data_IF_240015942966
#
_entry.id   IF_240015942966
#
_cell.length_a   1.000
_cell.length_b   1.000
_cell.length_c   1.000
_cell.angle_alpha   90.00
_cell.angle_beta   90.00
_cell.angle_gamma   90.00
#
_symmetry.space_group_name_H-M   'P 1'
#
loop_
_entity.id
_entity.type
_entity.pdbx_description
1 polymer ?
#
# COMPACT_ATOMS: atom_id res chain seq x y z
N UNK A 1 6.44 -21.46 -4.61
CA UNK A 1 8.11 -21.15 -3.64
C UNK A 1 7.13 -22.13 -2.63
N UNK A 2 7.66 -23.03 -1.87
CA UNK A 2 7.58 -23.85 -0.60
C UNK A 2 8.10 -23.54 0.45
N UNK A 3 7.78 -23.68 2.01
CA UNK A 3 8.79 -23.60 2.89
C UNK A 3 9.72 -24.34 2.94
N UNK A 4 10.12 -25.48 2.16
CA UNK A 4 10.86 -26.17 2.60
C UNK A 4 12.26 -25.69 2.30
N UNK A 5 12.39 -24.41 1.28
CA UNK A 5 13.45 -23.71 0.84
C UNK A 5 14.24 -22.60 1.70
N UNK A 6 12.92 -21.98 2.29
CA UNK A 6 12.72 -20.75 3.16
C UNK A 6 13.17 -21.35 4.20
N UNK A 7 12.67 -22.68 4.95
CA UNK A 7 13.57 -22.71 6.02
C UNK A 7 14.80 -23.96 5.93
N UNK A 8 14.96 -24.48 5.14
CA UNK A 8 16.60 -24.97 4.62
C UNK A 8 17.27 -23.60 4.46
N UNK A 9 17.11 -22.50 4.37
CA UNK A 9 17.89 -20.97 4.46
C UNK A 9 17.54 -20.66 5.84
N UNK A 10 16.91 -20.09 6.70
CA UNK A 10 16.55 -19.62 7.72
C UNK A 10 17.09 -20.43 8.99
N UNK A 11 17.63 -22.13 8.49
CA UNK A 11 18.19 -22.89 9.85
C UNK A 11 19.70 -22.66 9.76
N UNK A 12 20.22 -21.45 9.08
CA UNK A 12 21.82 -21.99 8.85
C UNK A 12 21.79 -20.40 9.59
N UNK A 13 20.93 -19.63 9.88
CA UNK A 13 21.30 -18.70 10.70
C UNK A 13 21.54 -18.73 12.39
N UNK A 14 22.98 -17.67 12.71
CA UNK A 14 23.40 -18.40 14.39
C UNK A 14 23.16 -16.94 15.15
N UNK A 15 22.09 -16.78 15.50
CA UNK A 15 21.09 -15.71 16.09
C UNK A 15 20.33 -15.09 17.64
N UNK A 16 20.05 -14.82 18.44
CA UNK A 16 19.22 -14.79 18.93
C UNK A 16 17.36 -14.60 18.44
N UNK A 17 17.68 -14.28 16.99
CA UNK A 17 16.71 -14.20 16.54
C UNK A 17 16.70 -13.42 14.94
N UNK A 18 16.06 -14.39 14.05
CA UNK A 18 16.16 -14.19 12.92
C UNK A 18 14.21 -14.26 12.47
N UNK A 19 13.88 -13.62 11.40
CA UNK A 19 12.56 -13.54 10.48
C UNK A 19 13.49 -13.65 9.12
N UNK A 20 13.38 -15.08 8.36
CA UNK A 20 12.97 -14.24 6.58
C UNK A 20 11.56 -14.25 6.15
N UNK A 21 11.54 -13.54 5.23
CA UNK A 21 10.25 -12.73 4.42
C UNK A 21 10.35 -13.04 2.71
N UNK A 22 9.99 -13.78 1.84
CA UNK A 22 9.73 -13.82 0.18
C UNK A 22 8.50 -13.14 -0.23
N UNK A 23 8.93 -12.87 -0.81
CA UNK A 23 7.32 -12.18 -1.62
C UNK A 23 7.46 -11.98 -3.09
N UNK A 24 6.31 -12.58 -3.20
CA UNK A 24 6.18 -12.32 -5.13
C UNK A 24 5.51 -11.38 -5.01
N UNK A 25 5.06 -10.36 -6.37
CA UNK A 25 3.99 -9.47 -6.59
C UNK A 25 4.27 -9.52 -7.85
N UNK A 26 3.02 -9.28 -8.30
CA UNK A 26 2.29 -9.57 -9.70
C UNK A 26 1.30 -8.32 -9.78
N UNK A 27 1.89 -7.46 -10.57
CA UNK A 27 1.13 -6.04 -10.96
C UNK A 27 -0.02 -6.13 -12.66
N UNK A 28 -0.69 -5.69 -12.77
CA UNK A 28 -1.15 -5.06 -14.17
C UNK A 28 -1.60 -3.60 -13.59
N UNK A 29 -1.10 -2.72 -14.41
CA UNK A 29 -1.43 -1.35 -14.82
C UNK A 29 -1.69 -1.37 -16.46
N UNK A 30 -2.98 -0.37 -16.38
CA UNK A 30 -3.80 0.48 -17.63
C UNK A 30 -3.78 1.77 -17.45
N UNK A 31 -3.10 2.82 -18.20
CA UNK A 31 -3.25 4.06 -18.21
C UNK A 31 -3.68 4.57 -19.06
N UNK A 32 -4.72 5.68 -18.89
CA UNK A 32 -5.07 6.37 -20.07
C UNK A 32 -4.88 8.24 -19.61
N UNK A 33 -4.24 8.91 -20.50
CA UNK A 33 -3.92 10.03 -20.47
C UNK A 33 -4.61 10.64 -21.03
N UNK A 34 -6.28 11.25 -20.62
CA UNK A 34 -7.34 12.29 -22.07
C UNK A 34 -7.68 10.98 -22.93
N UNK A 35 -7.55 11.06 -24.03
CA UNK A 35 -8.67 9.76 -25.00
C UNK A 35 -7.31 8.70 -24.73
N UNK A 36 -5.73 8.85 -24.92
CA UNK A 36 -4.92 7.94 -25.43
C UNK A 36 -4.47 7.12 -24.04
N UNK A 37 -4.65 5.74 -24.66
CA UNK A 37 -4.00 4.75 -23.98
C UNK A 37 -2.64 4.75 -23.59
N UNK A 38 -1.84 5.15 -22.77
CA UNK A 38 -0.35 5.55 -22.48
C UNK A 38 -0.10 4.22 -21.93
N UNK A 39 -0.28 3.52 -21.12
CA UNK A 39 0.41 1.96 -20.68
C UNK A 39 -0.79 1.18 -20.52
N UNK A 40 0.10 0.07 -21.07
CA UNK A 40 -0.53 -1.03 -20.51
C UNK A 40 0.73 -2.10 -20.29
N UNK A 41 0.66 -2.77 -19.09
CA UNK A 41 1.93 -3.61 -18.14
C UNK A 41 1.40 -4.55 -17.59
N UNK A 42 1.78 -5.54 -17.62
CA UNK A 42 1.94 -6.65 -16.56
C UNK A 42 3.58 -7.12 -15.93
N UNK A 43 3.88 -7.06 -14.48
CA UNK A 43 5.36 -7.01 -13.89
C UNK A 43 4.98 -8.41 -13.17
N UNK A 44 6.18 -8.81 -12.94
CA UNK A 44 6.15 -9.68 -11.60
C UNK A 44 7.48 -9.20 -11.35
N UNK A 45 7.30 -8.68 -10.14
CA UNK A 45 9.11 -8.45 -8.89
C UNK A 45 9.09 -9.87 -7.68
N UNK A 46 9.82 -10.06 -7.25
CA UNK A 46 10.33 -10.84 -6.08
C UNK A 46 11.25 -10.96 -5.23
N UNK A 47 11.21 -11.25 -4.26
CA UNK A 47 12.57 -10.98 -3.11
C UNK A 47 12.94 -11.07 -1.78
N UNK A 48 13.31 -11.46 -1.05
CA UNK A 48 13.34 -11.93 0.12
C UNK A 48 14.23 -10.79 0.91
N UNK A 49 13.52 -10.55 2.65
CA UNK A 49 14.47 -9.84 3.43
C UNK A 49 14.32 -10.86 4.43
N UNK A 50 15.60 -11.25 4.97
CA UNK A 50 16.38 -11.68 6.26
C UNK A 50 16.61 -10.55 7.35
N UNK A 51 15.63 -10.57 8.51
CA UNK A 51 15.84 -9.97 9.54
C UNK A 51 16.90 -10.21 10.95
N UNK A 52 17.90 -10.35 11.30
CA UNK A 52 18.60 -10.67 12.44
C UNK A 52 18.41 -9.83 13.48
N UNK A 53 18.68 -10.44 14.46
CA UNK A 53 18.16 -9.82 16.03
C UNK A 53 19.69 -10.13 17.06
N UNK A 54 21.16 -10.03 16.87
CA UNK A 54 22.25 -11.05 17.48
C UNK A 54 23.05 -9.90 18.24
N UNK A 55 23.30 -10.30 19.89
CA UNK A 55 23.88 -9.87 20.80
C UNK A 55 22.87 -7.85 20.75
N UNK A 56 21.82 -8.02 20.89
CA UNK A 56 21.05 -7.06 21.14
C UNK A 56 21.30 -5.69 20.18
N UNK A 57 22.15 -6.35 19.03
CA UNK A 57 21.99 -5.41 17.63
C UNK A 57 20.93 -6.06 16.46
N UNK A 58 20.24 -4.99 15.62
CA UNK A 58 19.03 -5.30 14.89
C UNK A 58 19.64 -5.36 13.72
N UNK A 59 19.99 -6.11 12.66
CA UNK A 59 20.19 -5.52 11.61
C UNK A 59 18.96 -6.17 10.32
N UNK A 60 19.52 -5.85 8.74
CA UNK A 60 18.36 -6.73 7.81
C UNK A 60 19.08 -6.57 6.57
N UNK A 61 18.86 -7.75 5.89
CA UNK A 61 19.52 -7.53 4.39
C UNK A 61 18.18 -8.51 3.55
N UNK A 62 18.44 -7.54 2.25
CA UNK A 62 17.78 -7.61 1.27
C UNK A 62 18.33 -8.16 -0.02
N UNK A 63 17.87 -9.55 -0.54
CA UNK A 63 18.13 -10.03 -1.87
C UNK A 63 16.92 -10.67 -2.52
N UNK A 64 17.87 -11.12 -3.72
CA UNK A 64 16.69 -11.47 -5.26
C UNK A 64 16.25 -12.57 -5.60
N UNK A 65 17.69 -13.07 -5.11
CA UNK A 65 18.21 -14.18 -5.71
C UNK A 65 18.58 -15.66 -4.39
N UNK A 66 17.64 -16.61 -4.48
CA UNK A 66 17.85 -17.75 -3.13
C UNK A 66 19.30 -17.64 -3.34
N UNK A 67 20.17 -18.35 -4.09
CA UNK A 67 21.60 -18.25 -4.24
C UNK A 67 22.69 -17.35 -3.25
N UNK A 68 22.25 -16.61 -3.35
CA UNK A 68 22.89 -15.11 -2.38
C UNK A 68 22.28 -15.13 -0.77
N UNK A 69 21.27 -16.08 -0.28
CA UNK A 69 21.25 -16.45 0.71
C UNK A 69 22.22 -16.48 1.87
N UNK A 70 23.02 -17.18 1.51
CA UNK A 70 23.84 -17.33 2.63
C UNK A 70 24.91 -16.39 2.98
N UNK A 71 25.00 -15.43 1.94
CA UNK A 71 25.83 -14.50 1.95
C UNK A 71 25.19 -13.01 2.84
N UNK A 72 23.47 -13.38 2.34
CA UNK A 72 23.16 -12.25 3.21
C UNK A 72 23.04 -12.64 4.48
N UNK A 73 22.88 -13.85 4.60
CA UNK A 73 22.99 -14.65 6.25
C UNK A 73 24.23 -14.24 7.17
N UNK A 74 25.59 -14.54 6.16
CA UNK A 74 26.71 -13.83 6.71
C UNK A 74 26.39 -12.13 6.94
N UNK A 75 26.27 -11.86 6.17
CA UNK A 75 26.10 -9.86 6.49
C UNK A 75 25.29 -9.54 7.49
N UNK A 76 24.01 -10.39 7.57
CA UNK A 76 23.08 -9.64 8.82
C UNK A 76 23.43 -9.54 9.89
N UNK A 77 23.95 -11.18 10.16
CA UNK A 77 24.58 -11.39 11.42
C UNK A 77 26.34 -10.71 11.79
N UNK A 78 26.99 -10.27 11.09
CA UNK A 78 27.73 -9.60 11.03
C UNK A 78 27.71 -7.60 11.51
N UNK A 79 26.66 -7.67 10.75
CA UNK A 79 26.19 -6.24 10.97
C UNK A 79 25.78 -6.45 12.25
N UNK A 80 24.75 -7.27 12.43
CA UNK A 80 23.81 -6.78 13.63
C UNK A 80 25.03 -7.01 14.90
N UNK A 81 25.89 -7.98 15.13
CA UNK A 81 27.07 -8.11 16.02
C UNK A 81 27.92 -6.35 16.01
N UNK A 82 27.77 -6.01 14.82
CA UNK A 82 28.67 -4.72 14.76
C UNK A 82 27.44 -3.76 15.46
N UNK A 83 26.48 -3.27 15.36
CA UNK A 83 25.67 -2.74 15.48
C UNK A 83 25.30 -2.68 17.12
N UNK A 84 25.11 -4.31 17.54
CA UNK A 84 25.02 -4.56 18.92
C UNK A 84 26.44 -3.98 20.22
N UNK A 85 27.49 -3.91 19.34
CA UNK A 85 28.42 -3.54 19.97
C UNK A 85 29.16 -2.06 20.80
N UNK A 86 27.89 -1.03 20.01
CA UNK A 86 27.85 0.20 19.71
C UNK A 86 26.36 0.97 19.93
N UNK A 87 25.83 -0.18 20.16
CA UNK A 87 24.08 0.54 20.77
C UNK A 87 24.04 0.72 21.97
N UNK A 88 23.25 1.74 22.47
CA UNK A 88 23.47 2.38 24.10
C UNK A 88 22.28 1.56 24.59
N UNK A 89 21.32 0.78 24.34
CA UNK A 89 20.59 0.30 24.29
C UNK A 89 20.40 -0.69 23.50
N UNK A 90 20.34 -2.35 23.87
CA UNK A 90 20.02 -3.21 23.33
C UNK A 90 18.49 -3.24 22.88
N UNK A 91 18.12 -3.53 21.71
CA UNK A 91 16.99 -4.33 20.76
C UNK A 91 16.66 -5.56 21.49
N UNK A 92 15.40 -5.22 21.70
CA UNK A 92 14.40 -6.79 22.15
C UNK A 92 13.25 -6.93 21.96
N UNK A 93 12.74 -7.63 21.39
CA UNK A 93 11.50 -8.41 20.76
C UNK A 93 10.63 -7.91 21.47
N UNK A 94 9.28 -7.77 21.64
CA UNK A 94 8.23 -8.14 21.92
C UNK A 94 8.18 -9.45 22.01
N UNK A 95 7.66 -10.82 23.17
CA UNK A 95 7.14 -12.01 22.55
C UNK A 95 6.01 -11.83 22.45
N UNK A 96 5.89 -13.01 21.09
CA UNK A 96 4.83 -13.02 20.33
C UNK A 96 4.22 -14.70 20.59
N UNK A 97 2.94 -14.80 19.84
CA UNK A 97 2.16 -16.37 19.85
C UNK A 97 2.95 -16.74 18.38
N UNK A 98 3.46 -18.01 18.42
CA UNK A 98 3.74 -18.95 17.21
C UNK A 98 2.98 -19.63 16.11
N UNK A 99 2.76 -18.54 14.82
CA UNK A 99 1.64 -18.89 13.96
C UNK A 99 2.08 -19.51 12.74
N UNK A 100 1.28 -20.94 12.90
CA UNK A 100 1.37 -21.29 11.86
C UNK A 100 0.23 -21.33 10.43
N UNK A 101 -0.29 -20.49 9.80
CA UNK A 101 -1.30 -20.29 9.26
C UNK A 101 -0.52 -20.14 7.70
N UNK A 102 -2.23 -19.83 6.66
CA UNK A 102 -2.39 -19.79 5.40
C UNK A 102 -3.35 -18.72 5.28
N UNK A 103 -3.22 -17.64 4.58
CA UNK A 103 -4.40 -16.92 4.89
C UNK A 103 -4.62 -16.27 2.89
N UNK A 104 -5.85 -16.37 2.70
CA UNK A 104 -5.82 -16.33 1.38
C UNK A 104 -7.54 -15.32 1.43
N UNK A 105 -6.74 -14.31 0.21
CA UNK A 105 -8.12 -13.37 0.14
C UNK A 105 -9.86 -14.09 -0.13
N UNK A 106 -10.74 -13.84 0.47
CA UNK A 106 -12.33 -13.71 -0.18
C UNK A 106 -13.13 -12.49 -1.38
N UNK A 107 -12.82 -13.36 -2.61
CA UNK A 107 -12.71 -12.46 -4.03
C UNK A 107 -14.52 -12.37 -4.39
N UNK A 108 -15.33 -11.68 -4.49
CA UNK A 108 -16.33 -11.81 -5.61
C UNK A 108 -16.13 -12.53 -6.38
N UNK A 109 -15.28 -11.79 -7.20
CA UNK A 109 -14.87 -12.02 -8.60
C UNK A 109 -12.96 -11.94 -8.87
N UNK A 110 -12.29 -12.82 -8.80
CA UNK A 110 -10.91 -12.94 -8.95
C UNK A 110 -10.34 -12.08 -10.47
N UNK A 111 -9.59 -11.21 -9.86
CA UNK A 111 -8.95 -10.89 -10.97
C UNK A 111 -8.16 -11.00 -12.09
N UNK A 112 -7.65 -12.44 -11.63
CA UNK A 112 -6.42 -13.23 -12.85
C UNK A 112 -7.40 -13.85 -13.23
N UNK A 113 -8.74 -14.20 -13.35
CA UNK A 113 -9.89 -14.92 -14.04
C UNK A 113 -10.48 -13.79 -15.06
N UNK A 114 -10.20 -12.38 -15.15
CA UNK A 114 -10.82 -11.57 -16.03
C UNK A 114 -9.52 -10.92 -17.15
N UNK A 115 -10.30 -11.09 -18.19
CA UNK A 115 -9.21 -11.13 -19.46
C UNK A 115 -9.04 -9.53 -19.48
N UNK A 116 -7.47 -9.32 -20.16
CA UNK A 116 -7.12 -8.08 -20.41
C UNK A 116 -7.90 -6.72 -21.33
N UNK A 117 -8.81 -7.75 -22.06
CA UNK A 117 -9.62 -6.80 -23.08
C UNK A 117 -10.62 -6.40 -22.04
N UNK A 118 -11.00 -7.38 -21.00
CA UNK A 118 -12.27 -6.82 -20.28
C UNK A 118 -11.66 -5.82 -19.18
N UNK A 119 -10.64 -5.93 -18.95
CA UNK A 119 -9.87 -4.63 -17.92
C UNK A 119 -9.63 -3.57 -19.52
N UNK A 120 -9.11 -3.63 -19.78
CA UNK A 120 -9.49 -2.44 -21.20
C UNK A 120 -10.18 -2.09 -21.23
N UNK A 121 -11.58 -2.72 -21.52
CA UNK A 121 -12.50 -2.06 -22.11
C UNK A 121 -13.71 -1.19 -20.87
N UNK A 122 -13.45 -1.63 -19.87
CA UNK A 122 -13.86 -1.07 -18.49
C UNK A 122 -13.53 0.23 -18.16
N UNK A 123 -12.07 0.13 -18.56
CA UNK A 123 -11.19 1.60 -17.89
C UNK A 123 -11.67 2.85 -18.93
N UNK A 124 -11.38 2.26 -20.21
CA UNK A 124 -11.77 2.82 -21.40
C UNK A 124 -13.07 3.90 -21.66
N UNK A 125 -13.86 2.77 -20.66
CA UNK A 125 -15.94 3.27 -20.82
C UNK A 125 -15.54 4.50 -19.96
N UNK A 126 -14.87 3.97 -18.41
CA UNK A 126 -15.12 4.90 -17.31
C UNK A 126 -14.48 6.12 -18.51
N UNK A 127 -13.03 6.53 -18.54
CA UNK A 127 -12.11 7.36 -19.12
C UNK A 127 -13.01 8.02 -20.11
N UNK A 128 -13.69 7.46 -21.56
CA UNK A 128 -14.40 8.29 -22.03
C UNK A 128 -15.69 8.44 -21.34
N UNK A 129 -16.71 8.47 -20.73
CA UNK A 129 -17.64 8.67 -20.05
C UNK A 129 -17.72 10.24 -19.44
N UNK A 130 -16.20 10.16 -18.91
CA UNK A 130 -16.09 11.62 -18.26
C UNK A 130 -15.16 12.73 -19.52
N UNK A 131 -14.81 12.41 -20.74
CA UNK A 131 -13.97 13.04 -21.42
C UNK A 131 -15.14 13.39 -22.14
N UNK A 132 -16.14 13.13 -23.24
CA UNK A 132 -17.66 13.46 -23.25
C UNK A 132 -18.23 14.44 -22.82
N UNK A 133 -18.54 15.17 -22.07
CA UNK A 133 -18.33 16.03 -21.44
C UNK A 133 -17.94 17.48 -21.94
N UNK A 134 -18.69 18.35 -22.30
CA UNK A 134 -18.07 19.59 -21.98
C UNK A 134 -17.16 20.11 -21.36
N UNK A 135 -16.22 21.08 -21.61
CA UNK A 135 -15.16 21.28 -20.68
C UNK A 135 -14.50 20.69 -20.21
N UNK A 136 -14.83 19.18 -20.15
CA UNK A 136 -13.37 18.01 -19.37
C UNK A 136 -12.19 18.30 -20.64
N UNK A 137 -11.33 18.96 -20.51
CA UNK A 137 -10.06 19.11 -21.14
C UNK A 137 -9.56 17.90 -20.86
N UNK A 138 -9.08 17.13 -19.74
CA UNK A 138 -8.61 15.84 -19.87
C UNK A 138 -8.59 14.91 -18.71
N UNK A 139 -8.43 13.64 -18.19
CA UNK A 139 -8.38 12.66 -17.35
C UNK A 139 -7.47 12.13 -17.51
N UNK A 140 -7.28 11.61 -16.36
CA UNK A 140 -5.89 10.69 -15.93
C UNK A 140 -6.72 9.77 -15.03
N UNK A 141 -6.92 8.52 -15.98
CA UNK A 141 -7.40 7.46 -15.54
C UNK A 141 -6.76 6.06 -15.58
N UNK A 142 -6.74 5.33 -14.62
CA UNK A 142 -5.84 3.97 -14.29
C UNK A 142 -6.55 2.87 -13.84
N UNK A 143 -6.41 2.11 -14.43
CA UNK A 143 -6.20 0.58 -13.64
C UNK A 143 -5.44 0.03 -13.04
N UNK A 144 -5.33 -0.51 -11.77
CA UNK A 144 -4.14 -1.22 -10.90
C UNK A 144 -4.89 -2.75 -10.28
N UNK A 145 -4.19 -3.63 -10.50
CA UNK A 145 -4.11 -4.90 -9.99
C UNK A 145 -3.08 -4.92 -9.28
N UNK A 146 -2.83 -5.37 -8.20
CA UNK A 146 -1.67 -6.06 -7.41
C UNK A 146 -2.23 -7.44 -6.83
N UNK A 147 -1.33 -8.34 -7.06
CA UNK A 147 -1.75 -9.78 -6.33
C UNK A 147 0.25 -9.76 -5.67
N UNK A 148 -0.21 -10.24 -4.15
CA UNK A 148 1.01 -10.16 -3.44
C UNK A 148 0.83 -11.58 -2.77
N UNK A 149 2.10 -12.35 -2.71
CA UNK A 149 1.96 -13.83 -2.08
C UNK A 149 3.24 -13.66 -1.20
N UNK A 150 3.33 -13.60 0.02
CA UNK A 150 4.20 -13.55 1.20
C UNK A 150 3.80 -14.63 1.95
N UNK A 151 5.15 -14.93 2.41
CA UNK A 151 6.00 -16.12 2.88
C UNK A 151 6.40 -15.62 3.88
N UNK A 152 6.39 -15.69 5.35
CA UNK A 152 6.60 -15.42 6.38
C UNK A 152 7.43 -17.05 7.29
N UNK A 153 8.54 -16.57 7.83
CA UNK A 153 9.51 -17.43 8.96
C UNK A 153 10.14 -16.98 9.75
N UNK A 154 10.39 -17.18 10.75
CA UNK A 154 10.69 -17.24 12.26
C UNK A 154 11.88 -18.52 12.66
N UNK A 155 12.77 -18.04 13.06
CA UNK A 155 13.59 -18.95 14.08
C UNK A 155 12.80 -19.44 15.13
N UNK A 156 11.78 -18.83 15.53
CA UNK A 156 10.87 -19.07 16.99
C UNK A 156 9.80 -20.24 16.19
N UNK A 157 9.62 -20.25 15.40
CA UNK A 157 8.81 -21.49 14.57
C UNK A 157 7.69 -21.20 13.64
N UNK A 158 7.06 -19.76 13.75
CA UNK A 158 6.25 -18.97 13.02
C UNK A 158 6.28 -19.84 11.49
N UNK A 159 5.50 -20.21 10.59
CA UNK A 159 5.21 -19.93 9.04
C UNK A 159 3.92 -19.07 8.65
N UNK A 160 3.90 -18.34 8.22
CA UNK A 160 2.73 -17.71 7.78
C UNK A 160 2.84 -17.93 5.98
N UNK A 161 1.60 -17.98 5.37
CA UNK A 161 1.54 -17.71 4.19
C UNK A 161 0.17 -16.97 3.92
N UNK A 162 0.74 -15.57 3.26
CA UNK A 162 -0.33 -14.63 3.00
C UNK A 162 -0.61 -14.19 1.57
N UNK A 163 -2.01 -14.60 0.61
CA UNK A 163 -1.74 -13.54 -0.14
C UNK A 163 -2.84 -12.60 -0.47
N UNK A 164 -2.64 -11.94 -0.74
CA UNK A 164 -3.57 -10.58 -0.80
C UNK A 164 -3.39 -9.77 -2.18
N UNK A 165 -4.95 -9.63 -2.44
CA UNK A 165 -5.56 -9.44 -4.05
C UNK A 165 -5.81 -7.93 -3.93
N UNK A 166 -5.63 -6.96 -4.71
CA UNK A 166 -5.76 -5.86 -4.80
C UNK A 166 -6.33 -5.15 -5.64
N UNK A 167 -7.18 -4.46 -6.02
CA UNK A 167 -8.44 -4.01 -7.34
C UNK A 167 -7.95 -2.53 -7.51
N UNK A 168 -7.62 -1.24 -8.03
CA UNK A 168 -8.45 -0.27 -8.23
C UNK A 168 -8.42 0.55 -9.62
N UNK A 169 -9.52 0.89 -9.54
CA UNK A 169 -9.83 2.25 -10.93
C UNK A 169 -9.94 3.46 -10.20
N UNK A 170 -9.37 4.55 -10.84
CA UNK A 170 -9.56 5.66 -10.50
C UNK A 170 -8.60 6.88 -11.05
N UNK A 171 -8.62 7.73 -10.91
CA UNK A 171 -7.45 8.87 -11.29
C UNK A 171 -7.99 10.74 -11.19
N UNK A 172 -7.90 11.33 -12.20
CA UNK A 172 -8.26 12.47 -12.01
C UNK A 172 -8.77 13.09 -13.17
N UNK A 173 -9.88 13.89 -13.34
CA UNK A 173 -11.02 14.38 -14.57
C UNK A 173 -10.63 15.92 -14.04
N UNK A 174 -10.40 16.60 -15.13
CA UNK A 174 -10.11 17.91 -15.09
C UNK A 174 -10.66 18.27 -16.19
N UNK A 175 -11.71 19.73 -15.27
CA UNK A 175 -12.11 20.86 -16.54
C UNK A 175 -11.25 21.78 -16.48
N UNK A 176 -11.78 22.47 -17.42
CA UNK A 176 -10.99 23.98 -17.87
C UNK A 176 -12.46 25.13 -18.32
N UNK A 177 -12.40 26.31 -17.91
CA UNK A 177 -13.13 27.45 -18.93
C UNK A 177 -12.27 28.51 -18.77
N UNK A 178 -11.51 28.97 -19.69
CA UNK A 178 -10.90 30.39 -19.99
C UNK A 178 -9.58 29.86 -19.47
N UNK A 179 -8.50 30.39 -18.52
CA UNK A 179 -7.80 30.34 -18.09
C UNK A 179 -8.24 29.42 -16.58
N UNK A 180 -9.55 29.13 -15.81
CA UNK A 180 -9.81 28.83 -14.91
C UNK A 180 -9.70 26.78 -15.39
N UNK A 181 -8.92 26.31 -14.20
CA UNK A 181 -8.69 24.75 -13.74
C UNK A 181 -9.02 24.48 -13.21
N UNK A 182 -9.69 23.15 -13.03
CA UNK A 182 -10.04 22.59 -11.97
C UNK A 182 -10.24 20.86 -11.93
N UNK A 183 -9.66 19.99 -11.20
CA UNK A 183 -9.50 18.64 -11.18
C UNK A 183 -10.29 18.29 -9.97
N UNK A 184 -10.90 17.07 -9.95
CA UNK A 184 -11.52 16.24 -9.16
C UNK A 184 -10.87 14.92 -9.31
N UNK A 185 -10.78 14.11 -8.16
CA UNK A 185 -10.34 12.45 -7.57
C UNK A 185 -11.31 11.60 -7.98
N UNK A 186 -11.76 10.89 -8.74
CA UNK A 186 -11.91 9.75 -8.65
C UNK A 186 -11.89 8.26 -8.19
N UNK A 187 -12.01 7.40 -7.68
CA UNK A 187 -11.43 6.00 -7.31
C UNK A 187 -12.66 5.34 -7.12
N UNK A 188 -12.06 3.60 -7.13
CA UNK A 188 -12.65 3.01 -6.12
C UNK A 188 -12.00 1.65 -6.19
N UNK A 189 -12.32 0.74 -5.33
CA UNK A 189 -11.58 -0.43 -5.26
C UNK A 189 -11.15 -0.94 -4.10
N UNK A 190 -10.92 -1.91 -4.14
CA UNK A 190 -10.07 -2.91 -2.46
C UNK A 190 -9.44 -4.27 -2.86
N UNK A 191 -9.97 -4.93 -1.99
CA UNK A 191 -9.38 -6.43 -2.05
C UNK A 191 -10.41 -7.32 -2.01
N UNK A 192 -11.86 -7.29 -2.10
CA UNK A 192 -12.97 -8.19 -2.69
C UNK A 192 -12.65 -8.43 -4.16
N UNK A 193 -11.76 -8.01 -4.79
CA UNK A 193 -11.59 -8.55 -6.49
C UNK A 193 -12.42 -7.57 -7.23
N UNK A 194 -12.53 -7.94 -8.74
CA UNK A 194 -12.73 -7.26 -9.95
C UNK A 194 -14.42 -6.49 -9.55
N UNK A 195 -15.25 -7.53 -9.03
CA UNK A 195 -16.28 -6.81 -9.11
C UNK A 195 -16.97 -5.88 -8.71
N UNK A 196 -15.72 -5.32 -7.81
CA UNK A 196 -15.98 -3.79 -7.36
C UNK A 196 -15.65 -2.81 -8.57
N UNK A 197 -15.34 -3.16 -9.10
CA UNK A 197 -15.06 -1.89 -10.28
C UNK A 197 -16.26 -1.88 -11.48
N UNK A 198 -17.07 -2.97 -11.50
CA UNK A 198 -18.27 -2.88 -12.40
C UNK A 198 -19.55 -1.71 -12.15
N UNK A 199 -19.93 -1.12 -12.91
CA UNK A 199 -21.02 -0.41 -12.93
C UNK A 199 -20.89 0.75 -11.87
N UNK A 200 -19.69 0.80 -12.19
CA UNK A 200 -19.45 1.90 -11.32
C UNK A 200 -19.79 4.05 -12.34
N UNK A 201 -20.76 3.66 -13.24
CA UNK A 201 -21.01 4.99 -14.13
C UNK A 201 -21.39 5.88 -13.53
N UNK A 202 -22.04 5.74 -12.84
CA UNK A 202 -22.88 6.76 -11.78
C UNK A 202 -21.78 7.65 -10.44
N UNK A 203 -20.88 6.98 -10.26
CA UNK A 203 -19.58 7.62 -9.57
C UNK A 203 -18.85 8.66 -10.62
N UNK A 204 -18.70 7.66 -11.99
CA UNK A 204 -17.63 8.45 -12.74
C UNK A 204 -18.57 10.33 -13.48
N UNK A 205 -19.88 10.01 -13.33
CA UNK A 205 -20.85 11.20 -13.21
C UNK A 205 -20.82 12.36 -12.86
N UNK A 206 -21.30 11.29 -11.12
CA UNK A 206 -21.13 12.29 -10.05
C UNK A 206 -19.57 13.47 -10.00
N UNK A 207 -18.51 12.36 -10.28
CA UNK A 207 -17.02 13.50 -9.86
C UNK A 207 -16.94 14.69 -11.34
N UNK A 208 -17.41 13.68 -12.50
CA UNK A 208 -17.63 14.83 -13.71
C UNK A 208 -18.74 15.46 -13.47
N UNK A 209 -19.70 15.77 -12.60
CA UNK A 209 -20.38 17.00 -12.37
C UNK A 209 -20.04 17.77 -11.47
N UNK A 210 -18.93 17.56 -10.32
CA UNK A 210 -18.79 18.20 -9.29
C UNK A 210 -17.65 18.74 -10.28
N UNK A 211 -16.41 18.18 -10.83
CA UNK A 211 -15.30 19.23 -11.80
C UNK A 211 -16.02 20.19 -12.41
N UNK A 212 -17.38 20.11 -12.93
CA UNK A 212 -17.84 21.05 -13.82
C UNK A 212 -18.76 22.46 -12.91
N UNK A 213 -18.69 21.50 -11.64
CA UNK A 213 -19.70 23.01 -11.00
C UNK A 213 -18.33 23.57 -10.03
N UNK A 214 -17.33 23.05 -9.98
CA UNK A 214 -15.70 23.63 -9.76
C UNK A 214 -15.97 25.37 -9.97
N UNK A 215 -16.12 24.92 -11.29
CA UNK A 215 -15.96 26.38 -12.59
C UNK A 215 -16.81 27.43 -12.09
N UNK A 216 -18.08 27.06 -11.96
CA UNK A 216 -18.63 27.85 -11.44
C UNK A 216 -18.82 28.99 -9.80
N UNK A 217 -18.27 27.48 -8.96
CA UNK A 217 -17.64 27.77 -7.53
C UNK A 217 -17.37 28.80 -7.39
N UNK A 218 -17.69 29.90 -5.99
CA UNK A 218 -16.78 31.27 -5.99
C UNK A 218 -15.82 30.62 -4.62
N UNK A 219 -15.06 31.84 -4.46
CA UNK A 219 -13.82 31.18 -3.69
C UNK A 219 -14.41 31.59 -2.33
N UNK A 220 -13.87 30.79 -0.92
CA UNK A 220 -14.17 30.86 0.57
C UNK A 220 -13.22 32.38 0.44
N UNK A 221 -14.11 32.89 1.46
CA UNK A 221 -13.80 34.12 2.22
C UNK A 221 -12.74 33.80 3.04
N UNK A 222 -11.69 34.33 3.56
CA UNK A 222 -11.21 34.13 4.78
C UNK A 222 -12.00 34.36 5.92
N UNK A 223 -11.70 33.49 7.00
CA UNK A 223 -12.49 33.60 8.63
C UNK A 223 -12.71 33.04 9.48
N UNK A 224 -13.72 33.14 10.47
CA UNK A 224 -13.34 31.68 11.02
C UNK A 224 -14.89 31.35 11.46
N UNK A 225 -15.27 30.38 10.84
CA UNK A 225 -16.91 29.46 10.32
C UNK A 225 -16.31 28.31 11.52
N UNK A 226 -18.06 27.93 11.67
CA UNK A 226 -18.38 26.61 12.07
C UNK A 226 -18.39 25.81 10.89
N UNK A 227 -17.87 24.63 11.23
CA UNK A 227 -17.93 24.00 10.15
C UNK A 227 -18.17 22.41 10.21
N UNK A 228 -19.04 21.39 9.24
CA UNK A 228 -19.43 20.33 9.30
C UNK A 228 -18.45 19.13 8.06
N UNK A 229 -18.00 18.22 8.78
CA UNK A 229 -16.56 17.67 8.63
C UNK A 229 -17.53 16.06 7.84
N UNK A 230 -17.71 16.15 6.33
CA UNK A 230 -18.16 14.78 5.80
C UNK A 230 -16.84 13.43 6.58
N UNK A 231 -18.20 12.48 6.34
CA UNK A 231 -17.01 11.21 6.63
C UNK A 231 -15.71 10.93 6.14
N UNK A 232 -15.45 11.83 4.64
CA UNK A 232 -13.97 11.57 4.12
C UNK A 232 -13.04 12.44 4.84
N UNK A 233 -13.68 13.75 4.92
CA UNK A 233 -11.99 15.03 5.64
C UNK A 233 -12.16 14.62 7.13
N UNK A 234 -13.31 13.81 7.57
CA UNK A 234 -13.25 13.43 9.28
C UNK A 234 -12.54 12.67 9.85
N UNK A 235 -12.31 11.58 8.52
CA UNK A 235 -11.24 10.69 8.86
C UNK A 235 -9.65 10.92 8.16
N UNK A 236 -9.34 12.02 7.35
CA UNK A 236 -7.91 12.55 7.25
C UNK A 236 -8.29 13.12 8.30
N UNK A 237 -9.21 14.02 8.90
CA UNK A 237 -8.75 15.00 10.17
C UNK A 237 -8.00 13.86 11.35
N UNK A 238 -8.96 12.54 11.61
CA UNK A 238 -8.39 12.00 12.36
C UNK A 238 -6.84 11.55 12.48
N UNK A 239 -6.94 10.79 10.80
CA UNK A 239 -5.32 10.44 10.53
C UNK A 239 -4.29 11.44 10.76
N UNK A 240 -4.15 12.77 10.49
CA UNK A 240 -3.46 13.32 10.48
C UNK A 240 -3.25 14.15 11.78
N UNK A 241 -4.36 13.77 12.57
CA UNK A 241 -4.27 14.81 14.26
C UNK A 241 -3.89 13.64 15.09
N UNK A 242 -4.26 12.53 15.09
CA UNK A 242 -4.10 11.39 15.92
C UNK A 242 -3.37 10.10 15.19
N UNK A 243 -3.48 9.36 14.06
CA UNK A 243 -2.90 8.56 13.38
C UNK A 243 -1.56 8.79 13.49
N UNK A 244 -1.25 9.81 13.31
CA UNK A 244 0.54 9.69 13.19
C UNK A 244 1.20 9.91 14.16
N UNK A 245 0.53 10.16 15.12
CA UNK A 245 0.66 10.10 16.76
C UNK A 245 1.08 8.91 17.74
N UNK A 246 0.10 8.30 16.90
CA UNK A 246 0.07 6.56 17.41
C UNK A 246 1.51 5.67 16.35
N UNK A 247 1.84 6.27 15.91
CA UNK A 247 2.83 5.59 14.84
C UNK A 247 4.36 5.49 15.50
N UNK A 248 4.15 3.72 15.55
CA UNK A 248 5.58 3.50 16.59
C UNK A 248 6.90 4.15 16.29
N UNK A 249 7.25 4.42 15.22
CA UNK A 249 8.64 4.82 14.52
C UNK A 249 8.78 6.29 15.03
N UNK A 250 7.50 7.39 14.87
CA UNK A 250 7.50 8.91 15.08
C UNK A 250 7.81 9.28 16.52
N UNK A 251 7.49 7.77 17.48
CA UNK A 251 7.03 7.83 19.13
C UNK A 251 8.27 7.57 19.68
N UNK A 252 9.19 6.85 18.38
CA UNK A 252 10.45 5.84 19.51
C UNK A 252 11.20 6.92 19.44
N UNK A 253 11.71 7.89 19.02
CA UNK A 253 12.70 9.30 18.74
C UNK A 253 11.75 10.28 19.28
N UNK A 254 10.38 10.32 19.69
CA UNK A 254 10.30 11.44 20.83
C UNK A 254 9.79 11.01 21.85
N UNK A 255 10.82 11.59 22.85
CA UNK A 255 10.58 11.44 24.22
C UNK A 255 9.03 12.15 24.53
N UNK A 256 8.93 13.17 24.11
CA UNK A 256 7.74 14.47 24.26
C UNK A 256 6.41 14.03 23.76
N UNK A 257 6.22 12.81 22.49
CA UNK A 257 5.50 12.21 21.99
C UNK A 257 5.19 11.04 22.82
N UNK A 258 6.13 10.68 23.68
CA UNK A 258 5.94 9.34 24.44
C UNK A 258 4.96 9.69 25.51
N UNK A 259 5.68 10.80 26.26
CA UNK A 259 4.90 11.16 27.42
C UNK A 259 3.22 11.52 26.94
N UNK A 260 2.89 12.07 26.15
CA UNK A 260 1.67 12.59 25.72
C UNK A 260 0.61 11.42 24.83
N UNK A 261 1.03 10.34 24.92
CA UNK A 261 0.31 8.96 24.33
C UNK A 261 0.11 8.07 25.69
N UNK A 262 0.04 8.60 26.84
CA UNK A 262 0.03 7.43 28.09
C UNK A 262 -1.43 7.77 27.97
N UNK A 263 -1.97 6.00 28.38
CA UNK A 263 -3.62 6.06 28.63
C UNK A 263 -3.99 7.21 29.64
N UNK A 264 -5.24 7.43 29.19
CA UNK A 264 -5.87 8.66 29.78
C UNK A 264 -5.15 9.65 29.61
N UNK A 265 -4.08 10.62 29.14
CA UNK A 265 -3.54 11.66 28.59
C UNK A 265 -4.78 12.59 27.95
N UNK A 266 -5.12 13.87 28.54
CA UNK A 266 -6.14 14.45 27.38
C UNK A 266 -5.00 15.03 26.38
N UNK A 267 -5.07 14.46 25.11
CA UNK A 267 -4.51 15.20 23.75
C UNK A 267 -5.42 16.55 23.63
#
# INVERSE_FOLDING_TARGET
MDFSALTSLLSKVRADYADLRYEVKKEVQIVFNGPDLTQISATTTDGYVLRVLKNGGFSNCVFTQEKDGVMAIRKAEENALLIGRHIGEPVRLARTEVVRDTFSPILDEDPRTVDMEEKLAITRGYNQRALQKEKIVTTQIQYLEVVREKYFLSTEGSQIREELVTTRLGGTITSQEGTLTQSVRVGMGGSSGFALLRNQEALFDEKTAIALNLLKAKPVDGGTYPVILNPDLAGVFTHEAFGHYSEADLIEDSPSMLEKLQLSTRI
#
